data_IF_755585164689
#
_entry.id   IF_755585164689
#
_cell.length_a   1.000
_cell.length_b   1.000
_cell.length_c   1.000
_cell.angle_alpha   90.00
_cell.angle_beta   90.00
_cell.angle_gamma   90.00
#
_symmetry.space_group_name_H-M   'P 1'
#
loop_
_entity.id
_entity.type
_entity.pdbx_description
1 polymer ?
#
# COMPACT_ATOMS: atom_id res chain seq x y z
N UNK A 1 1.87 22.80 32.82
CA UNK A 1 1.38 22.41 31.30
C UNK A 1 0.90 21.60 31.00
N UNK A 2 -0.96 22.10 30.29
CA UNK A 2 -1.71 20.97 29.57
C UNK A 2 -0.81 20.28 28.77
N UNK A 3 -1.23 19.03 28.84
CA UNK A 3 -0.97 18.03 27.53
C UNK A 3 -2.05 18.02 26.54
N UNK A 4 -1.72 18.41 25.42
CA UNK A 4 -2.27 18.44 24.25
C UNK A 4 -2.25 17.26 23.95
N UNK A 5 -3.79 16.35 24.62
CA UNK A 5 -3.36 15.37 24.03
C UNK A 5 -3.60 14.45 22.38
N UNK A 6 -4.43 15.47 21.79
CA UNK A 6 -4.43 14.99 20.26
C UNK A 6 -2.96 15.49 19.66
N UNK A 7 -2.51 16.30 20.20
CA UNK A 7 -1.10 16.44 19.43
C UNK A 7 -0.13 15.25 19.68
N UNK A 8 -0.11 14.39 20.93
CA UNK A 8 0.53 13.71 21.48
C UNK A 8 0.00 12.57 20.51
N UNK A 9 -1.37 12.54 20.58
CA UNK A 9 -2.01 11.02 19.64
C UNK A 9 -2.06 11.13 18.13
N UNK A 10 -1.97 12.24 17.77
CA UNK A 10 -0.98 12.45 16.34
C UNK A 10 0.35 12.30 15.74
N UNK A 11 1.18 12.48 17.14
CA UNK A 11 2.47 12.33 17.12
C UNK A 11 3.00 10.82 17.32
N UNK A 12 2.29 10.07 17.95
CA UNK A 12 2.00 8.81 18.05
C UNK A 12 2.03 8.26 16.69
N UNK A 13 0.86 8.18 16.22
CA UNK A 13 0.36 7.88 15.09
C UNK A 13 1.05 8.18 13.74
N UNK A 14 1.69 9.22 13.73
CA UNK A 14 2.83 9.79 12.65
C UNK A 14 3.93 9.26 13.03
N UNK A 15 4.26 9.01 13.85
CA UNK A 15 5.57 7.97 14.29
C UNK A 15 5.73 6.21 14.01
N UNK A 16 5.00 6.20 14.63
CA UNK A 16 4.48 4.36 14.72
C UNK A 16 3.78 3.96 13.60
N UNK A 17 2.93 4.79 12.39
CA UNK A 17 1.65 4.18 12.04
C UNK A 17 0.89 3.57 12.78
N UNK A 18 0.97 3.39 13.94
CA UNK A 18 0.00 2.50 14.70
C UNK A 18 -1.74 3.38 14.21
N UNK A 19 -2.37 2.30 14.34
CA UNK A 19 -3.91 2.57 14.06
C UNK A 19 -4.46 3.72 15.22
N UNK A 20 -5.45 4.74 15.02
CA UNK A 20 -5.37 6.08 16.04
C UNK A 20 -6.07 4.91 17.17
N UNK A 21 -7.03 4.11 17.34
CA UNK A 21 -7.55 3.62 18.30
C UNK A 21 -6.55 2.99 18.82
N UNK A 22 -5.85 1.93 18.82
CA UNK A 22 -5.13 1.68 19.43
C UNK A 22 -3.82 2.41 20.29
N UNK A 23 -3.51 3.55 18.97
CA UNK A 23 -2.41 4.48 19.68
C UNK A 23 -3.13 4.96 20.80
N UNK A 24 -4.14 5.44 20.69
CA UNK A 24 -5.15 6.07 21.82
C UNK A 24 -4.71 4.87 22.75
N UNK A 25 -5.35 3.60 22.96
CA UNK A 25 -5.07 2.73 24.24
C UNK A 25 -3.93 2.24 24.93
N UNK A 26 -3.34 2.60 23.71
CA UNK A 26 -1.47 2.44 24.46
C UNK A 26 -0.89 4.31 25.05
N UNK A 27 -1.44 5.38 24.34
CA UNK A 27 -1.48 6.32 25.20
C UNK A 27 -1.85 6.39 26.43
N UNK A 28 -3.29 6.52 26.33
CA UNK A 28 -4.53 6.26 27.59
C UNK A 28 -3.66 5.15 28.67
N UNK A 29 -3.64 3.64 28.72
CA UNK A 29 -2.87 3.21 29.49
C UNK A 29 -1.41 3.25 30.28
N UNK A 30 -0.64 4.50 29.06
CA UNK A 30 0.75 4.98 30.18
C UNK A 30 0.25 6.30 30.57
N UNK A 31 -1.52 6.71 30.79
CA UNK A 31 -1.40 8.37 31.17
C UNK A 31 -1.11 9.11 30.26
N UNK A 32 -0.65 9.24 29.24
CA UNK A 32 -0.24 10.05 27.79
C UNK A 32 1.09 10.08 27.90
N UNK A 33 2.12 9.47 28.54
CA UNK A 33 3.53 9.19 28.26
C UNK A 33 3.68 8.44 26.98
N UNK A 34 4.10 9.52 26.28
CA UNK A 34 4.79 9.02 24.59
C UNK A 34 5.80 7.97 25.10
N UNK A 35 6.62 8.19 25.56
CA UNK A 35 7.84 7.52 25.70
C UNK A 35 7.56 5.73 26.11
N UNK A 36 6.91 5.84 27.28
CA UNK A 36 6.15 4.32 27.42
C UNK A 36 5.49 3.53 26.76
N UNK A 37 4.89 4.66 26.10
CA UNK A 37 3.18 4.15 25.10
C UNK A 37 4.43 3.32 23.75
N UNK A 38 5.55 4.19 23.07
CA UNK A 38 6.16 3.84 22.40
C UNK A 38 6.82 2.40 22.41
N UNK A 39 7.56 2.11 23.78
CA UNK A 39 7.97 1.19 24.17
C UNK A 39 6.95 -0.26 24.26
N UNK A 40 5.87 -0.34 24.85
CA UNK A 40 4.97 -0.96 24.63
C UNK A 40 4.59 -1.27 22.81
N UNK A 41 4.43 -0.45 22.58
CA UNK A 41 3.97 -1.04 20.91
C UNK A 41 5.13 -1.37 20.11
N UNK A 42 6.74 -1.03 20.51
CA UNK A 42 7.76 -2.28 20.06
C UNK A 42 7.53 -3.28 20.49
N UNK A 43 6.99 -4.06 21.62
CA UNK A 43 7.28 -4.85 22.39
C UNK A 43 6.15 -5.32 21.65
N UNK A 44 4.90 -5.11 21.47
CA UNK A 44 3.88 -5.65 20.64
C UNK A 44 4.05 -5.96 19.16
N UNK A 45 4.49 -5.19 18.85
CA UNK A 45 5.51 -5.44 17.18
C UNK A 45 6.35 -6.42 17.19
N UNK A 46 6.71 -7.09 18.22
CA UNK A 46 8.19 -7.93 18.17
C UNK A 46 7.42 -9.32 18.49
N UNK A 47 5.95 -9.35 19.07
CA UNK A 47 5.59 -10.80 18.99
C UNK A 47 4.69 -10.99 18.07
N UNK A 48 4.43 -10.04 17.43
CA UNK A 48 3.83 -10.29 16.31
C UNK A 48 4.81 -11.08 15.08
N UNK A 49 6.21 -10.37 14.85
CA UNK A 49 7.19 -10.80 14.27
C UNK A 49 7.66 -12.36 14.61
N UNK A 50 7.68 -12.58 15.79
CA UNK A 50 8.63 -14.30 16.26
C UNK A 50 7.04 -15.31 15.80
N UNK A 51 6.01 -14.56 15.50
CA UNK A 51 4.82 -15.64 15.84
C UNK A 51 4.75 -16.09 13.47
N UNK A 52 5.62 -15.25 12.61
CA UNK A 52 5.54 -15.69 11.43
C UNK A 52 5.77 -17.26 11.15
N UNK A 53 4.77 -18.10 10.22
CA UNK A 53 5.47 -19.51 9.65
C UNK A 53 6.78 -18.65 8.75
N UNK A 54 7.81 -19.90 9.32
CA UNK A 54 9.03 -19.70 8.94
C UNK A 54 9.27 -20.07 6.88
N UNK A 55 8.26 -20.00 6.40
CA UNK A 55 7.79 -20.00 5.01
C UNK A 55 8.84 -19.10 3.96
N UNK A 56 9.07 -18.32 4.93
CA UNK A 56 10.16 -16.82 3.92
C UNK A 56 11.47 -17.01 3.55
N UNK A 57 12.13 -18.24 4.06
CA UNK A 57 13.39 -18.64 3.59
C UNK A 57 14.12 -19.83 2.93
N UNK A 58 14.31 -19.16 1.54
CA UNK A 58 15.23 -19.95 0.53
C UNK A 58 14.72 -21.03 -0.08
N UNK A 59 14.42 -20.89 -1.27
CA UNK A 59 14.28 -22.53 -2.32
C UNK A 59 15.48 -23.46 -2.07
N UNK A 60 14.71 -24.71 -1.96
CA UNK A 60 15.59 -25.81 -2.60
C UNK A 60 14.81 -27.53 -2.38
N UNK A 61 14.57 -27.77 -4.08
CA UNK A 61 14.56 -29.22 -4.05
C UNK A 61 13.22 -29.96 -3.20
N UNK A 62 12.76 -30.92 -4.20
CA UNK A 62 11.42 -31.81 -3.73
C UNK A 62 12.22 -32.62 -2.89
N UNK A 63 11.66 -33.38 -2.13
CA UNK A 63 11.16 -34.76 -1.94
C UNK A 63 9.98 -35.35 -0.99
N UNK A 64 8.92 -35.80 -1.19
CA UNK A 64 8.39 -36.75 -0.75
C UNK A 64 8.72 -38.09 -0.44
N UNK A 65 8.52 -38.96 1.31
CA UNK A 65 7.63 -39.81 1.31
C UNK A 65 6.88 -39.43 2.74
N UNK A 66 5.62 -39.79 2.68
CA UNK A 66 4.65 -41.21 2.97
C UNK A 66 4.10 -41.17 4.39
N UNK A 67 2.72 -41.56 4.54
CA UNK A 67 1.96 -42.49 5.53
C UNK A 67 2.30 -41.99 7.00
N UNK A 68 1.64 -42.29 8.22
CA UNK A 68 1.14 -43.02 8.45
C UNK A 68 0.17 -42.30 10.02
N UNK A 69 -1.04 -42.60 10.02
CA UNK A 69 -1.92 -42.94 11.60
C UNK A 69 -1.14 -43.81 12.02
N UNK A 70 -1.74 -43.66 13.44
CA UNK A 70 -3.15 -43.66 14.06
C UNK A 70 -2.93 -43.02 16.03
N UNK A 71 -4.31 -42.83 15.86
CA UNK A 71 -5.04 -43.05 17.52
C UNK A 71 -5.27 -41.65 18.25
N UNK A 72 -6.05 -41.82 18.78
CA UNK A 72 -6.76 -41.06 19.56
C UNK A 72 -6.79 -41.65 20.87
N UNK A 73 -7.18 -41.24 22.24
CA UNK A 73 -8.54 -41.64 23.30
C UNK A 73 -9.28 -39.91 23.86
N UNK A 74 -10.07 -39.41 23.21
CA UNK A 74 -11.21 -38.86 24.34
C UNK A 74 -11.55 -38.78 26.12
N UNK A 75 -11.98 -37.18 26.23
CA UNK A 75 -12.89 -37.58 27.58
C UNK A 75 -14.13 -36.16 27.08
N UNK A 76 -15.05 -36.94 26.91
CA UNK A 76 -16.20 -36.43 27.63
C UNK A 76 -16.62 -34.97 27.99
N UNK A 77 -17.81 -34.51 27.62
CA UNK A 77 -19.05 -33.67 27.74
C UNK A 77 -19.71 -33.16 28.71
N UNK A 78 -19.86 -31.91 28.89
CA UNK A 78 -21.11 -31.55 29.51
C UNK A 78 -21.43 -29.62 29.75
N UNK A 79 -22.37 -29.35 29.70
CA UNK A 79 -22.85 -28.08 28.74
C UNK A 79 -23.08 -27.06 29.47
N UNK A 80 -22.83 -25.57 29.23
CA UNK A 80 -23.84 -24.35 29.80
C UNK A 80 -24.21 -23.60 28.83
N UNK A 81 -25.40 -22.81 28.41
CA UNK A 81 -26.26 -22.29 28.00
C UNK A 81 -25.27 -20.62 27.54
N UNK A 82 -25.51 -20.23 26.50
CA UNK A 82 -26.88 -18.68 26.30
C UNK A 82 -25.58 -17.41 27.26
N UNK A 83 -24.76 -16.51 26.82
CA UNK A 83 -24.86 -15.80 26.22
C UNK A 83 -24.80 -15.28 24.85
N UNK A 84 -25.70 -14.43 23.94
CA UNK A 84 -25.80 -13.98 22.96
C UNK A 84 -25.12 -12.52 23.29
N UNK A 85 -23.75 -12.40 22.69
CA UNK A 85 -23.02 -10.73 22.40
C UNK A 85 -23.21 -10.41 20.76
N UNK A 86 -24.10 -9.92 20.33
CA UNK A 86 -24.06 -9.60 19.43
C UNK A 86 -23.18 -8.49 18.73
N UNK A 87 -22.41 -8.71 17.67
CA UNK A 87 -21.86 -7.84 16.78
C UNK A 87 -20.82 -6.54 16.94
N UNK A 88 -19.58 -6.15 16.60
CA UNK A 88 -18.65 -5.49 15.79
C UNK A 88 -17.49 -5.24 16.25
N UNK A 89 -16.36 -6.00 15.79
CA UNK A 89 -15.43 -5.47 15.73
C UNK A 89 -14.67 -6.98 14.63
N UNK A 90 -14.64 -7.64 13.87
CA UNK A 90 -13.76 -7.73 12.64
C UNK A 90 -14.04 -8.15 11.49
N UNK A 91 -14.25 -7.35 10.92
CA UNK A 91 -13.69 -7.29 9.01
C UNK A 91 -12.81 -5.86 8.70
N UNK A 92 -11.31 -6.28 8.99
CA UNK A 92 -10.63 -4.56 8.80
C UNK A 92 -9.73 -4.80 7.45
N UNK A 93 -10.22 -4.60 6.72
CA UNK A 93 -9.37 -3.53 5.52
C UNK A 93 -10.21 -2.02 5.26
N UNK A 94 -9.27 -1.17 5.36
CA UNK A 94 -10.06 0.32 5.17
C UNK A 94 -9.47 0.95 3.95
N UNK A 95 -9.26 0.61 2.49
CA UNK A 95 -9.08 0.85 1.39
C UNK A 95 -7.90 0.57 0.98
N UNK A 96 -7.20 -0.24 1.11
CA UNK A 96 -6.28 -0.75 0.61
C UNK A 96 -5.30 -2.02 1.31
N UNK A 97 -4.79 -2.60 0.53
CA UNK A 97 -3.63 -3.89 0.84
C UNK A 97 -2.33 -3.26 1.94
N UNK A 98 -1.84 -2.19 1.53
CA UNK A 98 -1.50 -1.48 3.04
C UNK A 98 -1.42 -1.17 4.14
N UNK A 99 -2.61 -1.52 4.76
CA UNK A 99 -2.99 -1.60 5.54
C UNK A 99 -3.51 -3.08 5.99
N UNK A 100 -3.07 -4.51 5.26
CA UNK A 100 -3.24 -5.47 6.32
C UNK A 100 -2.24 -5.97 7.03
N UNK A 101 -1.05 -5.78 6.90
CA UNK A 101 0.45 -5.81 8.24
C UNK A 101 1.52 -4.76 7.95
N UNK A 102 0.87 -3.92 8.67
CA UNK A 102 1.81 -2.38 9.06
C UNK A 102 3.17 -3.15 8.83
N UNK A 103 3.80 -4.01 9.85
CA UNK A 103 4.82 -4.46 9.79
C UNK A 103 5.49 -5.09 8.86
N UNK A 104 5.18 -5.37 7.89
CA UNK A 104 5.69 -6.54 6.36
C UNK A 104 5.75 -4.82 5.68
N UNK A 105 4.81 -4.08 5.72
CA UNK A 105 4.63 -3.13 4.59
C UNK A 105 5.61 -2.21 5.04
N UNK A 106 6.12 -2.07 6.37
CA UNK A 106 6.96 -0.84 6.63
C UNK A 106 8.20 -1.61 6.53
N UNK A 107 8.71 -2.66 7.11
CA UNK A 107 9.63 -3.46 6.23
C UNK A 107 10.16 -3.36 4.91
N UNK A 108 9.09 -3.84 3.63
CA UNK A 108 9.49 -3.24 2.40
C UNK A 108 9.40 -2.09 2.13
N UNK A 109 9.20 -1.00 2.57
CA UNK A 109 9.25 0.55 2.28
C UNK A 109 10.83 0.73 2.73
N UNK A 110 11.24 0.29 3.84
CA UNK A 110 12.41 0.86 4.24
C UNK A 110 13.58 -0.10 3.01
N UNK A 111 13.21 -0.98 2.58
CA UNK A 111 13.80 -1.93 1.50
C UNK A 111 14.70 -0.97 0.37
N UNK A 112 12.94 -0.34 -0.01
CA UNK A 112 12.63 0.43 -1.31
C UNK A 112 13.42 1.96 -1.11
N UNK A 113 13.27 2.61 0.34
CA UNK A 113 13.97 3.60 0.62
C UNK A 113 15.69 3.68 0.49
N UNK A 114 16.10 2.61 1.18
CA UNK A 114 17.32 1.90 1.11
C UNK A 114 17.85 2.05 -0.31
N UNK A 115 17.58 1.44 -1.40
CA UNK A 115 17.75 1.70 -2.71
C UNK A 115 18.13 2.61 -3.32
N UNK A 116 17.11 3.25 -3.15
CA UNK A 116 16.46 4.90 -3.41
C UNK A 116 17.81 5.61 -3.63
N UNK A 117 18.53 5.82 -2.24
CA UNK A 117 19.09 6.62 -1.33
C UNK A 117 20.69 6.61 -2.10
N UNK A 118 20.84 6.15 -3.38
CA UNK A 118 21.96 6.28 -3.89
C UNK A 118 21.60 7.47 -5.03
N UNK A 119 22.61 8.20 -5.21
CA UNK A 119 22.57 9.39 -5.88
C UNK A 119 22.29 9.70 -7.29
N UNK A 120 22.16 8.69 -7.75
CA UNK A 120 21.38 7.81 -9.16
C UNK A 120 20.20 7.28 -8.55
N UNK A 121 18.97 7.95 -9.18
CA UNK A 121 17.29 6.98 -8.79
C UNK A 121 18.40 5.78 -10.01
N UNK A 122 18.15 4.34 -9.04
CA UNK A 122 18.71 3.03 -9.75
C UNK A 122 17.85 2.74 -10.96
N UNK A 123 18.49 3.14 -12.21
CA UNK A 123 17.54 2.74 -13.42
C UNK A 123 17.71 1.02 -13.50
N UNK A 124 18.33 0.66 -12.49
CA UNK A 124 18.67 -0.84 -12.11
C UNK A 124 17.71 -1.52 -10.86
N UNK A 125 17.06 -0.32 -10.76
CA UNK A 125 15.94 -1.16 -9.45
C UNK A 125 15.37 -2.44 -10.14
N UNK A 126 15.11 -3.73 -9.47
CA UNK A 126 14.72 -5.05 -9.60
C UNK A 126 13.27 -5.02 -9.81
N UNK A 127 13.19 -5.45 -11.24
CA UNK A 127 11.62 -5.49 -11.26
C UNK A 127 10.71 -6.39 -11.16
N UNK A 128 9.74 -5.88 -10.08
CA UNK A 128 8.76 -6.19 -9.61
C UNK A 128 7.67 -5.90 -9.95
N UNK A 129 6.67 -6.88 -9.81
CA UNK A 129 5.30 -6.66 -10.47
C UNK A 129 4.43 -7.35 -9.65
N UNK A 130 3.51 -6.53 -9.04
CA UNK A 130 2.33 -6.78 -7.70
C UNK A 130 1.85 -7.35 -8.92
N UNK A 131 0.90 -8.70 -8.03
CA UNK A 131 -0.47 -9.26 -8.49
C UNK A 131 -1.31 -9.89 -7.68
N UNK A 132 -2.56 -9.55 -7.90
CA UNK A 132 -3.54 -10.13 -7.05
C UNK A 132 -3.77 -11.56 -7.00
N UNK A 133 -3.71 -11.89 -5.55
CA UNK A 133 -3.98 -13.84 -6.03
C UNK A 133 -5.70 -13.57 -6.18
N UNK A 134 -5.93 -15.20 -6.69
CA UNK A 134 -6.73 -15.57 -7.17
C UNK A 134 -8.13 -15.43 -6.22
N UNK A 135 -8.93 -14.57 -6.54
CA UNK A 135 -9.80 -14.18 -5.56
C UNK A 135 -11.44 -15.10 -5.76
N UNK A 136 -11.09 -15.76 -6.66
CA UNK A 136 -12.53 -16.75 -7.16
C UNK A 136 -12.59 -17.89 -6.37
N UNK A 137 -11.25 -18.27 -6.14
CA UNK A 137 -11.58 -19.96 -4.96
C UNK A 137 -11.88 -19.25 -3.68
N UNK A 138 -12.38 -18.32 -3.15
CA UNK A 138 -13.21 -18.13 -2.21
C UNK A 138 -15.00 -17.45 -2.17
N UNK A 139 -15.50 -17.57 -1.32
CA UNK A 139 -16.86 -17.41 -1.08
C UNK A 139 -17.22 -15.99 -1.81
N UNK A 140 -18.51 -15.88 -2.05
CA UNK A 140 -18.79 -14.31 -2.82
C UNK A 140 -18.87 -13.74 -2.27
N UNK A 141 -19.41 -13.81 -0.60
CA UNK A 141 -19.43 -12.82 -0.16
C UNK A 141 -18.05 -11.94 0.33
N UNK A 142 -17.19 -13.50 0.92
CA UNK A 142 -15.62 -12.43 0.98
C UNK A 142 -14.83 -11.96 -0.27
N UNK A 143 -15.09 -12.55 -1.01
CA UNK A 143 -14.67 -11.81 -2.50
C UNK A 143 -15.29 -10.11 -2.72
N UNK A 144 -16.59 -10.36 -2.17
CA UNK A 144 -17.02 -8.58 -2.43
C UNK A 144 -16.68 -7.87 -1.09
N UNK A 145 -15.86 -8.46 -0.61
CA UNK A 145 -15.59 -7.90 1.16
C UNK A 145 -14.28 -7.40 0.41
N UNK A 146 -13.44 -8.13 0.01
CA UNK A 146 -12.16 -7.81 -0.40
C UNK A 146 -11.97 -6.70 -1.63
N UNK A 147 -12.47 -6.70 -2.72
CA UNK A 147 -12.88 -6.37 -4.05
C UNK A 147 -14.01 -4.72 -3.52
N UNK A 148 -14.33 -4.54 -2.48
CA UNK A 148 -14.72 -3.49 -2.40
C UNK A 148 -14.22 -2.42 -1.62
N UNK A 149 -13.32 -3.14 -1.09
CA UNK A 149 -12.21 -1.82 -0.16
C UNK A 149 -10.71 -2.15 -0.92
N UNK A 150 -10.31 -3.14 -1.96
CA UNK A 150 -9.13 -3.09 -2.58
C UNK A 150 -9.25 -2.77 -3.81
N UNK A 151 -10.88 -2.50 -4.68
CA UNK A 151 -10.60 -2.37 -5.82
C UNK A 151 -10.99 -0.56 -6.21
N UNK A 152 -11.09 0.31 -6.69
CA UNK A 152 -11.60 1.53 -7.04
C UNK A 152 -12.99 1.05 -8.07
N UNK A 153 -13.84 0.66 -7.63
CA UNK A 153 -14.83 0.40 -8.71
C UNK A 153 -15.38 1.50 -9.79
N UNK A 154 -15.79 2.68 -8.95
CA UNK A 154 -16.23 3.52 -9.71
C UNK A 154 -15.02 4.06 -10.88
N UNK A 155 -13.68 3.78 -11.08
CA UNK A 155 -13.14 4.22 -12.27
C UNK A 155 -13.23 2.94 -12.61
N UNK A 156 -13.08 1.73 -12.12
CA UNK A 156 -13.43 0.18 -13.32
C UNK A 156 -14.12 0.47 -14.14
N UNK A 157 -15.63 1.08 -13.63
CA UNK A 157 -17.21 1.11 -14.42
C UNK A 157 -16.93 1.88 -15.40
N UNK A 158 -16.21 3.04 -15.41
CA UNK A 158 -16.36 4.07 -15.84
C UNK A 158 -15.43 3.58 -17.34
N UNK A 159 -14.12 3.47 -17.08
CA UNK A 159 -13.13 2.96 -18.37
C UNK A 159 -13.66 2.08 -18.90
N UNK A 160 -14.17 0.06 -18.17
CA UNK A 160 -15.09 -1.00 -18.73
C UNK A 160 -15.76 0.02 -19.87
N UNK A 161 -17.11 1.23 -19.31
CA UNK A 161 -18.18 1.37 -20.09
C UNK A 161 -17.72 2.22 -21.05
N UNK A 162 -16.53 2.97 -21.22
CA UNK A 162 -16.00 3.45 -21.88
C UNK A 162 -15.33 2.93 -23.01
N UNK A 163 -15.02 1.17 -23.01
CA UNK A 163 -14.36 0.76 -23.97
C UNK A 163 -12.63 0.77 -23.61
N UNK A 164 -12.36 1.21 -22.76
CA UNK A 164 -11.01 1.84 -22.41
C UNK A 164 -9.95 0.63 -21.21
N UNK A 165 -11.31 0.12 -20.99
CA UNK A 165 -10.04 -0.92 -19.45
C UNK A 165 -11.09 -2.12 -20.20
N UNK A 166 -10.55 -3.20 -19.70
CA UNK A 166 -10.82 -4.93 -20.51
C UNK A 166 -11.43 -5.32 -21.53
N UNK A 167 -11.15 -4.21 -22.59
CA UNK A 167 -12.21 -4.02 -23.70
C UNK A 167 -12.10 -6.19 -24.49
N UNK A 168 -10.72 -6.02 -24.36
CA UNK A 168 -9.76 -7.55 -24.80
C UNK A 168 -10.79 -8.66 -24.02
N UNK A 169 -11.40 -8.80 -22.99
CA UNK A 169 -11.82 -9.63 -22.20
C UNK A 169 -12.77 -11.04 -23.04
N UNK A 170 -13.58 -10.30 -23.79
CA UNK A 170 -14.84 -10.75 -24.86
C UNK A 170 -14.08 -11.42 -25.80
N UNK A 171 -12.84 -10.78 -26.73
CA UNK A 171 -12.07 -11.57 -27.73
C UNK A 171 -11.16 -12.64 -27.70
N UNK A 172 -10.44 -12.38 -26.00
CA UNK A 172 -9.22 -13.74 -25.87
C UNK A 172 -9.69 -13.98 -24.64
N UNK A 173 -9.81 -15.37 -24.10
CA UNK A 173 -10.09 -15.68 -23.02
C UNK A 173 -8.92 -16.41 -22.16
N UNK A 174 -7.87 -16.64 -22.28
CA UNK A 174 -6.66 -16.02 -22.08
C UNK A 174 -5.99 -15.09 -21.79
N UNK A 175 -6.16 -13.61 -21.74
CA UNK A 175 -6.03 -12.45 -21.27
C UNK A 175 -6.67 -12.48 -20.04
N UNK A 176 -6.20 -12.12 -18.79
CA UNK A 176 -6.21 -11.58 -17.09
C UNK A 176 -7.31 -10.14 -17.76
N UNK A 177 -8.24 -10.25 -16.64
CA UNK A 177 -8.59 -9.08 -16.27
C UNK A 177 -7.80 -8.19 -15.21
N UNK A 178 -7.81 -7.15 -16.21
CA UNK A 178 -6.81 -5.99 -15.14
C UNK A 178 -7.98 -5.08 -13.74
N UNK A 179 -7.76 -4.97 -12.95
CA UNK A 179 -8.54 -4.14 -11.83
C UNK A 179 -7.50 -3.06 -10.77
N UNK A 180 -8.52 -2.24 -10.86
CA UNK A 180 -7.62 -0.62 -10.33
C UNK A 180 -7.67 -0.93 -9.44
N UNK A 181 -6.39 -1.36 -8.47
CA UNK A 181 -6.44 -0.90 -6.92
C UNK A 181 -6.55 0.50 -6.24
N UNK A 182 -7.23 0.43 -5.37
CA UNK A 182 -8.01 1.70 -4.83
C UNK A 182 -6.71 2.37 -4.44
N UNK A 183 -6.63 3.82 -4.46
CA UNK A 183 -5.47 4.70 -4.08
C UNK A 183 -6.19 6.24 -2.84
N UNK A 184 -5.53 6.71 -2.10
CA UNK A 184 -5.63 7.87 -1.23
C UNK A 184 -5.73 9.17 -2.07
N UNK A 185 -6.83 9.67 -1.81
CA UNK A 185 -7.08 10.82 -2.57
C UNK A 185 -6.48 12.15 -1.60
N UNK A 186 -4.76 11.98 -1.35
CA UNK A 186 -4.13 13.31 -0.67
C UNK A 186 -3.23 13.79 -1.62
N UNK A 187 -3.67 13.44 -3.18
CA UNK A 187 -2.89 14.16 -3.98
C UNK A 187 -1.50 13.68 -4.34
N UNK A 188 -0.88 11.83 -3.50
CA UNK A 188 0.02 11.32 -4.27
C UNK A 188 -0.30 10.13 -4.74
N UNK A 189 -1.72 10.13 -5.38
CA UNK A 189 -2.24 8.91 -5.97
C UNK A 189 -1.50 8.36 -7.09
N UNK A 190 -1.02 9.24 -7.78
CA UNK A 190 -0.07 8.90 -9.34
C UNK A 190 1.24 7.91 -8.62
N UNK A 191 1.56 8.45 -6.93
CA UNK A 191 2.63 7.54 -7.11
C UNK A 191 2.06 6.33 -5.65
N UNK A 192 1.38 6.27 -5.65
CA UNK A 192 0.97 5.30 -4.68
C UNK A 192 0.60 4.07 -5.95
N UNK A 193 0.20 4.55 -7.05
CA UNK A 193 -0.46 3.91 -8.29
C UNK A 193 0.92 3.39 -8.83
N UNK A 194 1.71 4.15 -8.82
CA UNK A 194 3.14 3.16 -9.09
C UNK A 194 3.65 2.30 -8.39
N UNK A 195 3.93 2.84 -7.10
CA UNK A 195 3.96 1.83 -5.48
C UNK A 195 3.27 0.94 -6.23
N UNK A 196 2.33 0.96 -5.90
CA UNK A 196 1.25 -0.28 -5.66
C UNK A 196 1.43 -1.53 -7.14
N UNK A 197 2.14 -0.96 -7.88
CA UNK A 197 2.32 -1.55 -9.31
C UNK A 197 3.06 -2.44 -9.06
N UNK A 198 4.55 -1.96 -8.44
CA UNK A 198 5.60 -2.74 -8.30
C UNK A 198 5.34 -3.73 -7.34
N UNK A 199 5.28 -3.10 -5.61
CA UNK A 199 5.82 -3.48 -4.39
C UNK A 199 4.60 -4.44 -3.71
N UNK A 200 3.32 -3.70 -4.40
CA UNK A 200 2.08 -3.87 -3.78
C UNK A 200 1.52 -3.01 -2.40
N UNK A 201 2.56 -1.95 -2.14
CA UNK A 201 2.25 -1.08 -1.53
C UNK A 201 1.82 0.78 -1.63
N UNK A 202 1.42 1.59 -0.95
CA UNK A 202 1.42 3.12 -0.83
C UNK A 202 2.44 3.52 -0.57
N UNK A 203 3.02 4.66 -1.17
CA UNK A 203 4.09 5.24 -1.34
C UNK A 203 3.58 6.27 0.07
N UNK A 204 3.65 6.35 1.14
CA UNK A 204 3.17 6.90 2.39
C UNK A 204 4.47 7.46 2.85
N UNK A 205 5.95 7.08 2.86
CA UNK A 205 6.89 7.82 2.77
C UNK A 205 7.39 8.49 2.21
N UNK A 206 6.45 8.95 1.21
CA UNK A 206 7.21 9.57 -0.15
C UNK A 206 8.55 9.44 -0.40
N UNK A 207 8.80 8.57 -0.49
CA UNK A 207 9.81 8.18 -1.49
C UNK A 207 9.93 8.50 -2.62
N UNK A 208 8.97 7.70 -3.72
CA UNK A 208 9.02 7.94 -4.89
C UNK A 208 9.08 9.69 -5.18
N UNK A 209 7.67 10.28 -4.37
CA UNK A 209 7.70 11.31 -4.47
C UNK A 209 8.97 12.49 -4.13
N UNK A 210 9.65 12.03 -3.29
CA UNK A 210 11.03 13.05 -2.71
C UNK A 210 11.84 12.74 -3.72
N UNK A 211 12.06 11.52 -4.33
CA UNK A 211 12.93 10.88 -5.57
C UNK A 211 12.71 11.53 -6.40
N UNK A 212 11.28 11.62 -7.39
CA UNK A 212 11.10 12.26 -8.72
C UNK A 212 11.10 13.99 -8.47
N UNK A 213 10.75 14.50 -7.16
CA UNK A 213 11.39 15.75 -7.32
C UNK A 213 12.69 16.27 -6.82
N UNK A 214 13.64 15.33 -6.76
CA UNK A 214 14.86 15.87 -6.61
C UNK A 214 15.39 15.34 -8.05
N UNK A 215 15.36 14.16 -8.76
CA UNK A 215 15.31 14.28 -10.21
C UNK A 215 14.63 15.26 -11.19
N UNK A 216 13.54 16.05 -10.85
CA UNK A 216 13.03 17.42 -11.85
C UNK A 216 13.84 18.52 -11.16
N UNK A 217 14.10 18.59 -10.34
CA UNK A 217 15.33 19.97 -9.07
C UNK A 217 16.63 19.74 -9.89
N UNK A 218 17.44 18.83 -9.57
CA UNK A 218 18.12 18.87 -10.00
C UNK A 218 19.26 17.74 -10.69
N UNK A 219 18.30 16.52 -10.89
CA UNK A 219 18.93 15.22 -10.91
C UNK A 219 19.69 15.50 -12.94
N UNK A 220 20.26 14.82 -13.21
CA UNK A 220 21.42 14.85 -14.54
C UNK A 220 20.32 15.01 -15.80
N UNK A 221 18.87 14.30 -15.40
CA UNK A 221 18.38 14.29 -16.65
C UNK A 221 17.42 14.99 -16.55
N UNK A 222 17.27 16.46 -15.76
CA UNK A 222 16.17 17.43 -15.73
C UNK A 222 16.13 18.60 -17.07
N UNK A 223 16.99 18.84 -17.80
CA UNK A 223 17.63 19.57 -18.97
C UNK A 223 16.55 18.62 -20.05
N UNK A 224 16.95 17.61 -20.12
CA UNK A 224 16.91 16.83 -21.02
C UNK A 224 14.81 16.63 -20.93
N UNK A 225 14.70 16.58 -19.46
CA UNK A 225 13.15 16.46 -19.56
C UNK A 225 12.49 17.63 -19.78
N UNK A 226 13.05 18.61 -19.52
CA UNK A 226 12.16 20.08 -19.65
C UNK A 226 12.07 20.61 -21.24
N UNK A 227 13.10 20.54 -21.94
CA UNK A 227 12.90 20.18 -23.06
C UNK A 227 11.73 19.46 -24.31
N UNK A 228 12.18 18.38 -23.43
CA UNK A 228 10.55 17.11 -24.30
C UNK A 228 9.40 17.89 -23.67
N UNK A 229 9.60 18.18 -22.76
CA UNK A 229 8.19 19.05 -22.11
C UNK A 229 7.88 20.08 -22.95
N UNK A 230 8.77 20.80 -23.14
CA UNK A 230 8.60 22.05 -24.55
C UNK A 230 8.30 21.51 -25.54
N UNK A 231 8.93 20.80 -25.85
CA UNK A 231 8.55 19.98 -27.26
C UNK A 231 6.66 19.88 -27.37
N UNK A 232 6.72 18.79 -26.60
CA UNK A 232 5.30 18.51 -26.48
C UNK A 232 3.83 19.57 -26.25
N UNK A 233 4.31 20.40 -25.41
CA UNK A 233 3.64 21.76 -25.03
C UNK A 233 3.64 22.62 -26.95
N UNK A 234 4.68 22.48 -27.40
CA UNK A 234 4.83 23.41 -28.79
C UNK A 234 3.94 22.59 -29.79
N UNK A 235 4.04 21.80 -29.66
CA UNK A 235 3.08 20.80 -30.28
C UNK A 235 0.93 21.49 -30.18
N UNK A 236 1.31 21.18 -28.91
CA UNK A 236 -0.37 21.36 -28.09
C UNK A 236 -0.70 22.29 -28.67
N UNK A 237 0.24 23.52 -28.10
CA UNK A 237 0.09 25.30 -28.90
C UNK A 237 -0.43 25.57 -30.00
N UNK A 238 0.12 24.63 -30.66
CA UNK A 238 -0.27 24.85 -32.18
C UNK A 238 -1.46 24.21 -33.14
N UNK A 239 -1.31 23.01 -32.49
CA UNK A 239 -2.93 22.63 -32.63
C UNK A 239 -4.43 23.61 -32.14
N UNK A 240 -4.24 24.48 -31.06
CA UNK A 240 -5.00 25.28 -30.48
C UNK A 240 -4.95 26.66 -31.42
N UNK A 241 -4.03 26.89 -32.22
CA UNK A 241 -4.02 28.24 -32.72
C UNK A 241 -3.43 29.72 -31.42
N UNK A 242 -2.63 30.48 -32.12
CA UNK A 242 -2.18 31.91 -31.60
C UNK A 242 -2.74 32.03 -30.31
N UNK A 243 -2.85 31.51 -29.18
CA UNK A 243 -2.78 32.31 -27.88
C UNK A 243 -1.52 33.39 -27.41
N UNK A 244 -1.40 34.52 -27.36
CA UNK A 244 -0.42 35.22 -27.22
C UNK A 244 0.54 34.79 -26.29
N UNK A 245 2.15 35.13 -26.65
CA UNK A 245 3.24 34.46 -25.64
C UNK A 245 3.11 34.49 -24.26
N UNK A 246 3.29 33.66 -23.83
CA UNK A 246 3.67 33.55 -22.52
C UNK A 246 4.84 34.59 -21.84
N UNK A 247 4.46 35.40 -21.50
CA UNK A 247 5.65 36.66 -21.11
C UNK A 247 7.00 36.08 -20.45
N UNK A 248 8.06 35.70 -21.23
CA UNK A 248 8.97 35.43 -20.58
C UNK A 248 9.31 35.70 -19.03
N UNK A 249 9.72 35.41 -18.22
CA UNK A 249 9.26 35.55 -16.56
C UNK A 249 11.35 35.20 -16.48
N UNK A 250 12.17 35.93 -17.60
CA UNK A 250 13.67 36.33 -17.35
C UNK A 250 13.80 36.74 -16.02
N UNK A 251 13.81 36.38 -15.00
CA UNK A 251 14.43 36.88 -13.82
C UNK A 251 15.61 37.64 -14.29
N UNK A 252 15.84 38.95 -14.02
CA UNK A 252 17.18 39.66 -14.12
C UNK A 252 17.67 39.58 -12.59
N UNK A 253 18.78 39.23 -12.34
CA UNK A 253 19.82 39.54 -11.74
C UNK A 253 20.02 40.37 -10.58
#
# INVERSE_FOLDING_TARGET
MTLDMDAVLSDFVRSTGAEPGLARDLLEGKNWDLSAALNDYEQLRQVHTANLPHVFNEGRYYKQPEHGTPQHPSKVERPCTQRQDDNAQEKRLSRGISHASSAIVSLARSHVANECNSEQFPLDLPIYTFQLPDLSVYSEDFRSFIERDLIEQSTMVALEQAGRLNWWSTMCTSCKRLLPLATTGDGNCLLHAASLGMWGFHDRDLVLRKSLYAMMKSGAQREALKRRWRWQQTQQNKEVGPRAPIPNLGGKM
#
